data_IF_729093778309
#
_entry.id   IF_729093778309
#
_cell.length_a   1.000
_cell.length_b   1.000
_cell.length_c   1.000
_cell.angle_alpha   90.00
_cell.angle_beta   90.00
_cell.angle_gamma   90.00
#
_symmetry.space_group_name_H-M   'P 1'
#
loop_
_entity.id
_entity.type
_entity.pdbx_description
1 polymer ?
#
# COMPACT_ATOMS: atom_id res chain seq x y z
N UNK A 1 -14.82 9.98 33.28
CA UNK A 1 -15.77 10.29 31.64
C UNK A 1 -14.63 10.61 31.41
N UNK A 2 -13.63 10.67 30.21
CA UNK A 2 -12.57 10.99 29.62
C UNK A 2 -13.17 12.22 28.62
N UNK A 3 -13.28 13.85 29.41
CA UNK A 3 -13.01 14.85 28.99
C UNK A 3 -12.03 14.70 27.62
N UNK A 4 -12.94 15.51 26.68
CA UNK A 4 -12.27 15.61 24.82
C UNK A 4 -11.56 16.54 25.31
N UNK A 5 -9.83 15.86 24.75
CA UNK A 5 -8.78 17.15 24.35
C UNK A 5 -8.24 16.72 23.23
N UNK A 6 -7.42 17.19 22.12
CA UNK A 6 -8.12 18.94 21.66
C UNK A 6 -7.41 18.79 20.00
N UNK A 7 -8.37 18.91 19.63
CA UNK A 7 -8.85 19.37 17.87
C UNK A 7 -9.82 18.77 17.00
N UNK A 8 -10.89 19.47 16.87
CA UNK A 8 -12.01 19.28 16.44
C UNK A 8 -12.17 18.35 15.64
N UNK A 9 -11.29 17.89 14.66
CA UNK A 9 -10.75 16.35 13.80
C UNK A 9 -10.37 15.43 14.05
N UNK A 10 -9.58 15.50 15.28
CA UNK A 10 -9.38 14.14 15.89
C UNK A 10 -10.40 13.15 16.17
N UNK A 11 -10.56 11.65 15.77
CA UNK A 11 -11.74 10.93 16.05
C UNK A 11 -10.95 9.76 16.97
N UNK A 12 -11.53 8.60 17.46
CA UNK A 12 -11.34 7.80 18.34
C UNK A 12 -10.73 6.88 17.04
N UNK A 13 -9.27 6.19 17.66
CA UNK A 13 -8.67 5.18 16.52
C UNK A 13 -7.58 5.59 15.68
N UNK A 14 -7.43 7.64 15.75
CA UNK A 14 -6.69 7.86 14.77
C UNK A 14 -4.96 7.49 15.81
N UNK A 15 -3.57 8.14 15.15
CA UNK A 15 -2.53 7.67 15.80
C UNK A 15 -2.27 8.67 16.49
N UNK A 16 -1.44 8.24 16.87
CA UNK A 16 -0.94 9.28 18.32
C UNK A 16 -0.34 10.63 17.53
N UNK A 17 0.25 10.64 16.91
CA UNK A 17 1.01 11.34 15.88
C UNK A 17 0.43 12.82 15.46
N UNK A 18 0.32 13.98 14.80
CA UNK A 18 -0.24 14.66 14.41
C UNK A 18 -1.50 14.45 12.98
N UNK A 19 -2.23 14.82 13.15
CA UNK A 19 -3.51 14.58 12.15
C UNK A 19 -2.99 15.98 10.95
N UNK A 20 -2.78 16.18 9.91
CA UNK A 20 -2.89 17.27 9.00
C UNK A 20 -4.21 17.36 8.72
N UNK A 21 -5.19 18.62 8.41
CA UNK A 21 -6.19 18.32 8.21
C UNK A 21 -5.99 19.25 6.66
N UNK A 22 -6.63 18.97 5.61
CA UNK A 22 -7.01 19.70 4.40
C UNK A 22 -8.33 19.75 4.18
N UNK A 23 -8.21 20.39 2.79
CA UNK A 23 -9.88 20.62 1.90
C UNK A 23 -8.90 19.55 0.69
N UNK A 24 -10.19 19.13 0.10
CA UNK A 24 -10.02 18.76 -1.19
C UNK A 24 -9.65 19.95 -2.16
N UNK A 25 -8.70 19.68 -3.12
CA UNK A 25 -8.33 20.78 -4.13
C UNK A 25 -7.63 21.48 -3.72
N UNK A 26 -6.73 22.11 -2.30
CA UNK A 26 -5.88 23.06 -1.72
C UNK A 26 -4.97 22.62 -2.26
N UNK A 27 -4.24 23.68 -2.41
CA UNK A 27 -2.72 23.57 -2.92
C UNK A 27 -2.05 23.11 -1.30
N UNK A 28 -1.06 22.27 -1.00
CA UNK A 28 -0.25 22.50 0.11
C UNK A 28 0.85 22.49 0.27
N UNK A 29 1.70 23.41 1.00
CA UNK A 29 3.09 23.00 0.60
C UNK A 29 3.71 22.53 2.30
N UNK A 30 4.41 21.73 2.11
CA UNK A 30 5.29 20.83 3.36
C UNK A 30 6.21 21.69 3.54
N UNK A 31 6.63 21.67 4.87
CA UNK A 31 8.25 22.18 4.46
C UNK A 31 8.94 21.36 6.23
N UNK A 32 10.04 20.38 5.57
CA UNK A 32 10.24 19.80 6.54
C UNK A 32 11.71 20.21 6.73
N UNK A 33 12.26 19.64 8.16
CA UNK A 33 13.38 20.14 8.53
C UNK A 33 14.06 19.11 9.48
N UNK A 34 15.45 18.24 9.36
CA UNK A 34 15.83 17.85 10.20
C UNK A 34 16.54 18.26 11.35
N UNK A 35 16.63 17.98 12.37
CA UNK A 35 17.30 18.94 13.25
C UNK A 35 18.85 17.69 13.36
N UNK A 36 19.51 17.77 14.48
CA UNK A 36 20.40 17.91 14.41
C UNK A 36 20.46 16.33 15.60
N UNK A 37 19.78 15.32 14.29
CA UNK A 37 20.14 13.72 14.85
C UNK A 37 20.72 13.03 14.21
N UNK A 38 21.56 11.87 14.95
CA UNK A 38 22.23 10.93 14.12
C UNK A 38 21.94 10.39 13.05
N UNK A 39 20.48 10.10 12.67
CA UNK A 39 20.38 9.13 11.81
C UNK A 39 19.72 9.61 10.46
N UNK A 40 19.64 9.45 9.20
CA UNK A 40 19.30 9.89 8.04
C UNK A 40 17.19 9.43 7.85
N UNK A 41 16.63 10.45 7.35
CA UNK A 41 15.38 10.38 7.35
C UNK A 41 14.83 9.81 5.57
N UNK A 42 13.97 9.11 5.56
CA UNK A 42 13.47 9.28 3.93
C UNK A 42 12.16 9.88 4.42
N UNK A 43 11.56 10.88 3.77
CA UNK A 43 10.26 11.02 3.81
C UNK A 43 9.77 10.86 2.95
N UNK A 44 8.32 9.76 3.04
CA UNK A 44 7.18 9.17 2.30
C UNK A 44 6.20 9.65 1.94
N UNK A 45 5.16 9.78 1.16
CA UNK A 45 4.33 9.50 1.37
C UNK A 45 3.33 8.97 0.17
N UNK A 46 2.30 8.32 0.94
CA UNK A 46 1.18 7.38 0.02
C UNK A 46 0.30 8.35 -1.15
N UNK A 47 -0.09 7.97 -2.08
CA UNK A 47 -0.70 8.33 -2.70
C UNK A 47 -0.82 9.67 -3.08
N UNK A 48 0.70 10.47 -3.21
CA UNK A 48 1.42 11.80 -3.15
C UNK A 48 2.58 11.42 -4.31
N UNK A 49 2.93 12.69 -5.09
CA UNK A 49 3.61 12.88 -5.79
C UNK A 49 3.80 13.96 -5.89
N UNK A 50 5.21 14.66 -6.04
CA UNK A 50 5.79 16.02 -6.00
C UNK A 50 7.04 16.48 -6.85
N UNK A 51 7.46 17.46 -7.24
CA UNK A 51 8.37 17.49 -7.80
C UNK A 51 9.35 17.87 -6.41
N UNK A 52 10.72 17.35 -7.12
CA UNK A 52 11.73 17.39 -5.93
C UNK A 52 12.53 18.53 -6.02
N UNK A 53 12.24 19.54 -6.60
CA UNK A 53 12.61 21.17 -6.37
C UNK A 53 10.99 21.49 -6.67
N UNK A 54 10.92 22.54 -6.04
CA UNK A 54 9.16 23.24 -5.97
C UNK A 54 8.99 23.77 -7.70
N UNK A 55 10.00 24.17 -7.56
CA UNK A 55 10.32 25.31 -8.49
C UNK A 55 10.83 25.43 -9.67
N UNK A 56 10.99 23.86 -9.88
CA UNK A 56 11.58 23.25 -11.41
C UNK A 56 10.99 22.30 -11.56
N UNK A 57 10.30 22.60 -12.48
CA UNK A 57 9.40 21.60 -13.20
C UNK A 57 9.96 20.48 -13.89
N UNK A 58 11.51 20.40 -14.14
CA UNK A 58 12.63 19.47 -14.85
C UNK A 58 12.96 18.65 -13.43
N UNK A 59 12.90 19.13 -12.19
CA UNK A 59 13.12 17.96 -11.09
C UNK A 59 13.22 16.56 -11.16
N UNK A 60 11.83 16.03 -11.90
CA UNK A 60 11.45 14.62 -11.95
C UNK A 60 10.40 14.91 -10.66
N UNK A 61 9.50 13.46 -10.38
CA UNK A 61 8.76 13.38 -9.75
C UNK A 61 8.77 12.75 -8.65
N UNK A 62 8.88 12.36 -7.47
CA UNK A 62 9.23 11.87 -6.34
C UNK A 62 8.42 11.53 -5.33
N UNK A 63 8.32 10.24 -4.86
CA UNK A 63 7.28 10.02 -3.49
C UNK A 63 7.89 9.90 -2.13
N UNK A 64 9.21 9.71 -2.45
CA UNK A 64 9.91 9.35 -1.07
C UNK A 64 10.87 10.81 -1.41
N UNK A 65 11.97 11.34 -0.74
CA UNK A 65 12.68 12.10 -0.23
C UNK A 65 13.68 11.45 1.09
N UNK A 66 15.26 11.46 0.61
CA UNK A 66 16.26 12.10 1.70
C UNK A 66 15.97 12.97 2.57
N UNK A 67 16.32 13.22 3.95
CA UNK A 67 16.64 13.96 4.60
C UNK A 67 17.73 13.89 5.80
N UNK A 68 18.32 14.69 5.60
CA UNK A 68 19.73 14.50 6.01
C UNK A 68 19.93 15.37 7.47
N UNK A 69 21.26 15.35 7.89
CA UNK A 69 21.24 16.27 9.36
C UNK A 69 21.32 17.63 9.10
N UNK A 70 20.31 18.48 10.06
CA UNK A 70 20.46 19.89 9.87
C UNK A 70 20.17 20.42 8.26
N UNK A 71 19.32 19.89 7.32
CA UNK A 71 18.45 19.69 5.79
C UNK A 71 17.38 19.93 5.91
N UNK A 72 16.80 20.52 5.25
CA UNK A 72 15.56 20.72 4.86
C UNK A 72 14.95 20.84 3.59
N UNK A 73 14.31 20.66 3.38
CA UNK A 73 12.67 20.99 1.69
C UNK A 73 12.12 20.97 2.09
N UNK A 74 11.22 21.61 0.84
CA UNK A 74 10.12 21.87 0.49
C UNK A 74 9.59 20.90 -0.49
N UNK A 75 8.17 20.94 -0.45
CA UNK A 75 7.52 20.18 -1.94
C UNK A 75 5.71 20.59 -1.50
N UNK A 76 5.36 21.30 -2.62
CA UNK A 76 4.04 20.94 -3.02
C UNK A 76 3.65 20.10 -3.42
N UNK A 77 2.00 19.78 -3.22
CA UNK A 77 0.98 19.17 -3.32
C UNK A 77 -0.39 19.41 -3.58
N UNK A 78 -1.00 19.04 -4.71
CA UNK A 78 -2.28 19.59 -4.75
C UNK A 78 -3.20 18.36 -4.07
N UNK A 79 -3.91 18.28 -3.33
CA UNK A 79 -4.65 17.42 -2.46
C UNK A 79 -6.24 16.90 -4.23
N UNK A 80 -6.12 16.09 -4.54
CA UNK A 80 -6.96 15.90 -5.21
C UNK A 80 -8.27 15.50 -4.74
N UNK A 81 -9.40 16.36 -5.36
CA UNK A 81 -11.15 15.85 -5.38
C UNK A 81 -11.23 14.50 -5.32
N UNK A 82 -11.33 13.78 -4.79
CA UNK A 82 -12.10 12.55 -4.73
C UNK A 82 -13.61 12.41 -4.07
N UNK A 83 -13.90 11.16 -4.27
CA UNK A 83 -15.54 11.10 -4.35
C UNK A 83 -16.09 10.36 -2.87
N UNK A 84 -15.27 10.73 -2.09
CA UNK A 84 -15.27 10.20 -0.64
C UNK A 84 -15.16 11.62 0.15
N UNK A 85 -16.12 11.57 1.19
CA UNK A 85 -16.47 12.65 2.72
C UNK A 85 -14.88 12.79 2.77
N UNK A 86 -14.42 11.87 3.13
CA UNK A 86 -12.54 11.79 3.78
C UNK A 86 -11.69 10.85 2.82
N UNK A 87 -10.87 11.40 3.10
CA UNK A 87 -9.50 10.41 2.37
C UNK A 87 -8.23 10.47 3.39
N UNK A 88 -7.64 9.51 4.04
CA UNK A 88 -6.39 9.86 4.85
C UNK A 88 -5.14 9.48 3.77
N UNK A 89 -4.17 10.25 3.79
CA UNK A 89 -3.22 9.38 3.37
C UNK A 89 -2.04 9.33 4.49
N UNK A 90 -1.08 8.65 4.44
CA UNK A 90 -0.23 8.03 5.30
C UNK A 90 1.37 9.12 4.79
N UNK A 91 1.82 9.84 5.96
CA UNK A 91 3.19 10.00 5.59
C UNK A 91 4.21 9.49 6.60
N UNK A 92 5.00 8.97 6.27
CA UNK A 92 5.96 7.76 7.23
C UNK A 92 7.50 7.91 6.23
N UNK A 93 8.64 7.43 7.56
CA UNK A 93 9.78 7.38 6.64
C UNK A 93 9.72 6.34 6.59
N UNK A 94 10.41 5.97 5.44
CA UNK A 94 10.36 5.10 4.26
C UNK A 94 10.95 3.23 4.84
N UNK A 95 11.48 3.51 5.82
CA UNK A 95 12.23 2.00 6.28
C UNK A 95 11.43 1.94 7.46
N UNK A 96 11.42 0.47 7.48
CA UNK A 96 10.20 -0.62 8.47
C UNK A 96 10.89 -0.45 9.78
N UNK A 97 11.97 0.25 10.10
CA UNK A 97 12.46 0.75 11.49
C UNK A 97 11.44 1.66 12.47
N UNK A 98 11.82 2.69 11.23
CA UNK A 98 10.51 4.00 11.53
C UNK A 98 9.57 4.15 11.55
N UNK A 99 8.79 3.12 10.86
CA UNK A 99 7.51 2.84 10.90
C UNK A 99 7.25 2.18 12.39
N UNK A 100 7.99 1.38 12.86
CA UNK A 100 8.27 0.72 13.92
C UNK A 100 8.14 1.72 15.01
N UNK A 101 8.92 2.86 14.69
CA UNK A 101 9.15 3.65 15.83
C UNK A 101 8.21 4.90 16.20
N UNK A 102 6.80 4.68 15.11
CA UNK A 102 6.04 5.31 15.26
C UNK A 102 6.32 6.54 14.38
N UNK A 103 7.17 6.83 13.58
CA UNK A 103 7.60 8.16 12.38
C UNK A 103 6.85 7.62 11.47
N UNK A 104 5.48 7.85 11.50
CA UNK A 104 4.07 8.20 10.71
C UNK A 104 3.00 8.91 11.02
N UNK A 105 1.83 9.24 10.24
CA UNK A 105 0.82 10.23 10.52
C UNK A 105 -0.07 10.22 9.60
N UNK A 106 -1.12 10.65 9.78
CA UNK A 106 -2.46 11.01 8.80
C UNK A 106 -2.10 12.16 8.14
N UNK A 107 -2.22 12.33 6.61
CA UNK A 107 -3.00 14.20 6.02
C UNK A 107 -4.37 13.24 5.51
N UNK A 108 -5.44 14.11 6.30
CA UNK A 108 -7.00 14.07 6.21
C UNK A 108 -7.14 15.08 5.34
N UNK A 109 -7.61 14.95 4.15
CA UNK A 109 -8.81 15.62 3.04
C UNK A 109 -10.19 14.94 3.29
N UNK A 110 -10.46 16.46 3.54
CA UNK A 110 -12.32 16.69 3.99
C UNK A 110 -12.45 16.97 2.36
N UNK A 111 -14.13 16.01 1.81
CA UNK A 111 -14.43 16.69 1.11
C UNK A 111 -15.52 17.25 0.98
N UNK A 112 -16.37 17.89 0.27
CA UNK A 112 -17.16 19.19 0.46
C UNK A 112 -18.78 18.66 -0.70
N UNK A 113 -19.55 18.99 0.54
CA UNK A 113 -21.24 19.30 0.14
C UNK A 113 -21.31 19.42 -1.37
N UNK A 114 -22.44 18.69 -1.92
CA UNK A 114 -23.23 19.85 -2.68
C UNK A 114 -24.09 20.20 -2.30
N UNK A 115 -23.77 21.96 -2.43
CA UNK A 115 -24.71 22.80 -1.98
C UNK A 115 -25.92 22.73 -3.54
N UNK A 116 -26.94 22.33 -4.03
CA UNK A 116 -28.23 22.94 -4.49
C UNK A 116 -28.86 24.07 -4.83
N UNK A 117 -28.48 25.16 -4.95
CA UNK A 117 -28.75 26.28 -5.72
C UNK A 117 -27.74 27.97 -5.57
N UNK A 118 -27.11 28.25 -6.40
CA UNK A 118 -26.88 30.06 -6.22
C UNK A 118 -26.07 30.40 -4.89
N UNK A 119 -24.78 30.28 -5.05
CA UNK A 119 -23.80 31.03 -4.77
C UNK A 119 -22.38 30.24 -4.84
N UNK A 120 -21.80 30.66 -6.33
CA UNK A 120 -20.67 29.57 -6.22
C UNK A 120 -19.41 30.30 -5.71
N UNK A 121 -19.43 31.23 -5.16
CA UNK A 121 -18.08 31.85 -4.09
C UNK A 121 -18.07 31.71 -2.82
N UNK A 122 -19.15 30.39 -2.20
CA UNK A 122 -18.82 29.76 -1.18
C UNK A 122 -19.98 28.65 -0.61
N UNK A 123 -18.84 27.75 -1.46
CA UNK A 123 -18.68 26.26 -0.74
C UNK A 123 -18.84 26.12 0.33
N UNK A 124 -19.46 25.82 1.44
CA UNK A 124 -19.50 25.59 2.55
C UNK A 124 -18.69 23.78 2.50
N UNK A 125 -17.48 23.89 3.50
CA UNK A 125 -17.15 22.54 3.87
C UNK A 125 -17.93 21.73 4.30
N UNK A 126 -18.05 20.09 3.88
CA UNK A 126 -18.99 19.12 4.36
C UNK A 126 -19.11 19.48 5.71
N UNK A 127 -20.45 19.77 6.60
CA UNK A 127 -20.42 20.43 7.49
C UNK A 127 -20.88 18.55 8.65
N UNK A 128 -20.57 17.99 8.35
CA UNK A 128 -20.47 16.40 9.21
C UNK A 128 -19.80 16.90 10.35
N UNK A 129 -20.53 16.16 12.01
CA UNK A 129 -19.33 16.43 12.75
C UNK A 129 -17.84 16.08 12.56
N UNK A 130 -17.05 16.22 13.08
CA UNK A 130 -15.67 15.85 12.75
C UNK A 130 -15.35 16.37 11.15
N UNK A 131 -15.27 17.18 10.22
CA UNK A 131 -15.17 17.96 9.59
C UNK A 131 -14.33 19.10 9.74
N UNK A 132 -13.17 19.09 9.73
CA UNK A 132 -11.87 19.75 10.01
C UNK A 132 -12.81 21.17 9.32
N UNK A 133 -13.42 22.28 10.29
CA UNK A 133 -13.24 23.72 10.51
C UNK A 133 -11.69 24.07 10.97
N UNK A 134 -10.97 24.35 9.68
CA UNK A 134 -9.55 24.94 10.11
C UNK A 134 -9.58 26.66 10.94
N UNK A 135 -10.47 26.40 11.77
CA UNK A 135 -10.77 27.29 13.15
C UNK A 135 -9.18 28.04 12.88
N UNK A 136 -9.66 29.36 12.33
CA UNK A 136 -8.13 30.40 11.97
C UNK A 136 -7.79 30.43 10.85
N UNK A 137 -7.90 29.77 9.94
CA UNK A 137 -7.07 29.54 8.79
C UNK A 137 -8.20 30.69 8.13
N UNK A 138 -7.55 31.97 7.38
CA UNK A 138 -7.99 33.43 6.68
C UNK A 138 -8.07 32.61 5.78
N UNK A 139 -8.77 32.06 4.64
CA UNK A 139 -8.67 31.42 3.42
C UNK A 139 -9.97 30.78 2.95
N UNK A 140 -10.61 31.65 1.85
CA UNK A 140 -11.88 30.61 1.64
C UNK A 140 -11.71 29.17 0.72
N UNK A 141 -12.30 28.30 0.85
CA UNK A 141 -11.85 27.08 0.54
C UNK A 141 -11.51 26.94 -0.92
N UNK A 142 -10.26 27.00 -1.88
CA UNK A 142 -10.44 27.26 -2.87
C UNK A 142 -11.93 26.15 -3.83
N UNK A 143 -12.21 27.19 -4.55
CA UNK A 143 -13.24 26.32 -5.64
C UNK A 143 -13.03 25.51 -6.36
N UNK A 144 -12.85 23.79 -6.05
CA UNK A 144 -12.46 22.61 -6.48
C UNK A 144 -13.73 22.13 -6.85
N UNK A 145 -14.14 21.76 -8.26
CA UNK A 145 -14.58 21.05 -8.76
C UNK A 145 -15.14 19.69 -8.33
N UNK A 146 -15.96 19.39 -8.02
CA UNK A 146 -15.70 17.47 -8.35
C UNK A 146 -15.97 17.15 -9.11
N UNK A 147 -14.82 15.89 -9.87
CA UNK A 147 -14.83 15.40 -10.94
C UNK A 147 -16.02 14.76 -11.01
N UNK A 148 -16.27 14.62 -12.51
CA UNK A 148 -17.42 13.37 -13.18
C UNK A 148 -17.19 12.54 -13.47
N UNK A 149 -16.65 11.48 -12.52
CA UNK A 149 -16.62 10.24 -12.47
C UNK A 149 -17.72 9.47 -12.86
N UNK A 150 -17.34 8.09 -13.78
CA UNK A 150 -18.11 6.92 -14.17
C UNK A 150 -17.99 6.18 -13.13
N UNK A 151 -17.30 4.70 -13.46
CA UNK A 151 -16.96 3.83 -12.04
C UNK A 151 -15.75 4.95 -11.44
N UNK A 152 -16.02 4.52 -10.32
CA UNK A 152 -14.66 4.78 -8.97
C UNK A 152 -13.48 4.36 -8.90
N UNK A 153 -13.69 2.70 -10.03
CA UNK A 153 -13.00 2.00 -9.46
C UNK A 153 -11.47 2.06 -10.36
N UNK A 154 -12.23 2.93 -12.12
CA UNK A 154 -11.54 3.24 -12.74
C UNK A 154 -11.29 4.34 -13.38
N UNK A 155 -11.74 5.23 -12.53
CA UNK A 155 -11.64 6.91 -12.80
C UNK A 155 -10.45 7.26 -12.67
N UNK A 156 -9.70 6.79 -12.17
CA UNK A 156 -7.98 6.82 -12.46
C UNK A 156 -7.77 6.91 -13.94
N UNK A 157 -8.12 6.12 -14.70
CA UNK A 157 -7.59 5.34 -16.11
C UNK A 157 -8.78 6.19 -16.91
N UNK A 158 -9.68 6.32 -16.71
CA UNK A 158 -11.02 7.08 -17.85
C UNK A 158 -11.94 7.43 -16.99
N UNK A 159 -11.71 9.27 -16.84
CA UNK A 159 -12.56 9.82 -15.95
C UNK A 159 -13.87 10.20 -16.79
N UNK A 160 -14.18 10.42 -17.71
CA UNK A 160 -15.23 10.36 -18.54
C UNK A 160 -16.11 9.22 -18.56
N UNK A 161 -15.42 8.21 -17.94
CA UNK A 161 -16.95 7.37 -18.26
C UNK A 161 -17.12 6.05 -18.92
N UNK A 162 -16.36 6.70 -20.27
CA UNK A 162 -16.60 5.83 -21.53
C UNK A 162 -15.23 4.12 -21.41
N UNK A 163 -15.77 3.30 -20.81
CA UNK A 163 -15.89 2.10 -20.84
C UNK A 163 -15.34 1.54 -21.84
N UNK A 164 -15.86 1.61 -22.61
CA UNK A 164 -15.26 0.89 -24.37
C UNK A 164 -13.95 0.94 -24.82
N UNK A 165 -12.95 1.88 -24.21
CA UNK A 165 -11.69 1.61 -24.21
C UNK A 165 -10.92 0.54 -23.13
N UNK A 166 -12.08 -0.25 -23.40
CA UNK A 166 -11.70 -1.75 -22.15
C UNK A 166 -10.70 -2.34 -22.66
N UNK A 167 -10.35 -2.90 -24.10
CA UNK A 167 -9.42 -3.30 -25.00
C UNK A 167 -7.59 -3.43 -24.83
N UNK A 168 -7.48 -2.72 -24.05
CA UNK A 168 -6.06 -2.04 -23.66
C UNK A 168 -5.66 -2.30 -22.41
N UNK A 169 -5.92 -2.87 -21.79
CA UNK A 169 -5.33 -3.06 -20.43
C UNK A 169 -4.40 -3.89 -19.78
N UNK A 170 -3.36 -3.32 -19.68
CA UNK A 170 -2.61 -4.45 -18.61
C UNK A 170 -3.10 -5.45 -17.46
N UNK A 171 -2.79 -6.61 -17.55
CA UNK A 171 -3.44 -7.54 -16.55
C UNK A 171 -2.04 -8.06 -15.92
N UNK A 172 -1.62 -7.73 -14.60
CA UNK A 172 -1.09 -8.52 -14.08
C UNK A 172 -1.81 -9.54 -12.45
N UNK A 173 -1.66 -10.87 -13.40
CA UNK A 173 -2.28 -11.74 -12.10
C UNK A 173 -1.12 -12.33 -11.04
N UNK A 174 -0.85 -11.79 -9.78
CA UNK A 174 0.42 -12.17 -8.85
C UNK A 174 0.20 -12.32 -7.61
N UNK A 175 0.36 -14.20 -7.44
CA UNK A 175 0.30 -14.60 -6.06
C UNK A 175 1.70 -14.22 -5.25
N UNK A 176 0.90 -14.01 -3.92
CA UNK A 176 2.17 -14.21 -2.74
C UNK A 176 1.82 -15.45 -2.17
N UNK A 177 3.11 -16.26 -1.91
CA UNK A 177 3.14 -17.40 -2.01
C UNK A 177 4.54 -17.71 -0.55
N UNK A 178 4.50 -18.31 0.06
CA UNK A 178 5.67 -19.01 1.21
C UNK A 178 6.67 -19.92 0.07
N UNK A 179 7.59 -19.79 -0.08
CA UNK A 179 9.03 -20.11 -0.44
C UNK A 179 8.48 -22.28 -0.59
N UNK A 180 8.80 -21.90 0.87
CA UNK A 180 8.37 -23.81 1.15
C UNK A 180 7.24 -24.58 0.85
N UNK A 181 6.06 -23.57 0.69
CA UNK A 181 4.72 -23.71 0.04
C UNK A 181 4.77 -24.06 -1.18
N UNK A 182 5.33 -23.46 -1.76
CA UNK A 182 5.83 -23.39 -3.28
C UNK A 182 6.87 -24.67 -4.13
N UNK A 183 7.88 -24.79 -3.13
CA UNK A 183 8.47 -26.12 -3.13
C UNK A 183 8.14 -27.12 -2.24
N UNK A 184 7.00 -27.20 -1.76
CA UNK A 184 6.37 -28.31 -1.00
C UNK A 184 7.33 -28.78 0.09
N UNK A 185 8.58 -27.97 0.49
CA UNK A 185 9.41 -28.57 1.61
C UNK A 185 9.09 -27.93 3.10
N UNK A 186 8.01 -27.35 3.30
CA UNK A 186 7.26 -27.07 4.48
C UNK A 186 7.71 -28.21 5.59
N UNK A 187 8.52 -28.16 6.89
CA UNK A 187 8.95 -29.01 8.07
C UNK A 187 9.44 -30.02 7.60
N UNK A 188 9.84 -30.15 6.29
CA UNK A 188 10.88 -31.29 5.84
C UNK A 188 12.71 -31.05 6.17
N UNK A 189 13.37 -31.94 6.37
CA UNK A 189 14.71 -32.03 6.07
C UNK A 189 15.17 -31.51 5.07
N UNK A 190 15.84 -30.48 4.88
CA UNK A 190 16.19 -30.00 3.57
C UNK A 190 15.00 -28.58 2.67
N UNK A 191 16.21 -27.93 2.75
CA UNK A 191 15.27 -26.58 1.63
C UNK A 191 13.53 -26.18 2.35
N UNK A 192 13.70 -25.65 3.69
CA UNK A 192 12.53 -25.44 4.21
C UNK A 192 12.42 -23.54 3.65
N UNK A 193 13.13 -23.25 2.62
CA UNK A 193 12.37 -21.51 2.11
C UNK A 193 13.75 -21.15 1.24
N UNK A 194 13.73 -20.05 1.45
CA UNK A 194 14.76 -19.55 0.18
C UNK A 194 16.13 -19.41 0.30
N UNK A 195 17.21 -19.73 0.09
CA UNK A 195 18.36 -19.67 0.29
C UNK A 195 19.27 -18.68 -0.24
N UNK A 196 19.90 -17.16 0.29
CA UNK A 196 20.36 -16.11 -0.34
C UNK A 196 21.67 -16.15 -0.37
N UNK A 197 22.39 -16.97 0.77
CA UNK A 197 23.55 -17.56 0.42
C UNK A 197 24.10 -18.30 1.03
N UNK A 198 24.86 -19.86 0.24
CA UNK A 198 24.98 -21.05 0.41
C UNK A 198 26.05 -20.73 1.29
N UNK A 199 27.16 -19.78 0.86
CA UNK A 199 28.31 -19.70 1.46
C UNK A 199 28.28 -19.04 3.23
N UNK A 200 27.51 -17.91 3.02
CA UNK A 200 27.08 -17.56 4.16
C UNK A 200 26.39 -18.40 5.27
N UNK A 201 25.40 -19.10 4.40
CA UNK A 201 24.97 -19.97 5.48
C UNK A 201 23.56 -19.49 6.05
N UNK A 202 23.51 -17.72 4.83
CA UNK A 202 22.01 -17.12 5.10
C UNK A 202 20.90 -17.65 3.96
N UNK A 203 20.07 -18.16 5.07
CA UNK A 203 18.95 -18.76 4.21
C UNK A 203 17.49 -18.26 5.29
N UNK A 204 16.57 -17.90 4.89
CA UNK A 204 15.26 -17.80 5.94
C UNK A 204 13.71 -18.92 4.82
N UNK A 205 13.49 -19.68 6.03
CA UNK A 205 12.76 -20.65 5.90
C UNK A 205 11.53 -20.00 5.94
N UNK A 206 11.23 -18.89 6.45
CA UNK A 206 9.72 -18.40 6.08
C UNK A 206 9.68 -16.91 4.87
N UNK A 207 10.58 -17.16 3.92
CA UNK A 207 10.65 -16.52 3.25
C UNK A 207 9.19 -16.17 2.07
N UNK A 208 8.88 -15.13 1.79
CA UNK A 208 7.45 -14.44 0.98
C UNK A 208 7.90 -14.33 -0.16
N UNK A 209 7.43 -14.76 -1.09
CA UNK A 209 7.95 -14.10 -2.37
C UNK A 209 6.42 -13.65 -3.49
N UNK A 210 6.27 -12.77 -4.11
CA UNK A 210 5.16 -12.55 -5.07
C UNK A 210 5.63 -12.82 -6.26
N UNK A 211 4.58 -13.88 -7.48
CA UNK A 211 5.15 -14.46 -8.30
C UNK A 211 4.44 -14.04 -9.34
N UNK A 212 4.67 -13.45 -10.18
CA UNK A 212 3.73 -13.21 -11.38
C UNK A 212 2.92 -14.19 -11.82
N UNK A 213 1.49 -14.83 -12.03
CA UNK A 213 1.19 -16.03 -12.44
C UNK A 213 1.06 -15.74 -13.99
N UNK A 214 1.04 -14.83 -15.13
CA UNK A 214 1.27 -15.18 -16.29
C UNK A 214 2.96 -14.81 -16.72
N UNK A 215 2.84 -15.70 -17.70
CA UNK A 215 4.50 -15.69 -18.15
C UNK A 215 5.24 -14.83 -18.98
N UNK A 216 4.54 -14.15 -19.64
CA UNK A 216 5.04 -13.11 -20.73
C UNK A 216 4.97 -11.74 -20.47
N UNK A 217 5.92 -10.82 -20.34
CA UNK A 217 5.89 -9.18 -20.03
C UNK A 217 5.19 -9.26 -21.83
N UNK A 218 3.93 -8.75 -22.10
CA UNK A 218 3.51 -8.01 -23.09
C UNK A 218 3.07 -9.15 -24.03
N UNK A 219 2.61 -10.26 -23.70
CA UNK A 219 1.99 -11.49 -24.43
C UNK A 219 0.71 -10.88 -25.07
N UNK A 220 0.27 -10.27 -25.95
CA UNK A 220 -0.54 -9.67 -26.82
C UNK A 220 -1.48 -11.04 -27.33
N UNK A 221 -1.44 -12.17 -27.19
CA UNK A 221 -2.07 -13.26 -27.52
C UNK A 221 -2.88 -14.33 -27.13
N UNK A 222 -4.03 -14.18 -27.06
CA UNK A 222 -5.51 -14.99 -27.10
C UNK A 222 -6.68 -13.83 -27.03
N UNK A 223 -7.39 -13.84 -27.64
CA UNK A 223 -8.48 -12.98 -28.17
C UNK A 223 -8.82 -11.90 -26.87
N UNK A 224 -9.30 -11.02 -27.73
CA UNK A 224 -9.71 -9.71 -26.82
C UNK A 224 -11.06 -9.91 -25.80
N UNK A 225 -11.38 -10.81 -26.08
CA UNK A 225 -13.01 -10.81 -25.36
C UNK A 225 -12.95 -11.66 -24.16
N UNK A 226 -11.85 -12.65 -23.60
CA UNK A 226 -12.58 -13.53 -22.39
C UNK A 226 -10.82 -13.22 -21.15
N UNK A 227 -10.15 -12.44 -20.93
CA UNK A 227 -9.70 -12.02 -20.00
C UNK A 227 -10.11 -10.99 -19.41
N UNK A 228 -11.28 -11.08 -19.09
CA UNK A 228 -11.76 -10.16 -17.80
C UNK A 228 -11.26 -10.77 -16.83
N UNK A 229 -10.84 -9.90 -15.67
CA UNK A 229 -10.25 -10.93 -14.24
C UNK A 229 -11.50 -10.74 -13.58
N UNK A 230 -12.73 -10.34 -14.49
CA UNK A 230 -14.43 -10.91 -13.58
C UNK A 230 -14.13 -12.53 -13.30
N UNK A 231 -14.75 -12.43 -12.13
CA UNK A 231 -15.14 -13.86 -11.22
C UNK A 231 -15.91 -15.46 -11.88
N UNK A 232 -16.02 -15.23 -13.20
CA UNK A 232 -16.66 -16.42 -13.81
C UNK A 232 -15.81 -17.47 -14.42
N UNK A 233 -14.54 -17.07 -14.98
CA UNK A 233 -13.61 -17.74 -15.40
C UNK A 233 -12.22 -17.61 -14.82
N UNK A 234 -11.79 -17.72 -13.72
CA UNK A 234 -11.07 -17.11 -12.96
C UNK A 234 -10.40 -18.77 -11.94
N UNK A 235 -9.25 -19.20 -12.61
CA UNK A 235 -8.53 -20.15 -11.85
C UNK A 235 -9.06 -20.10 -10.71
N UNK A 236 -8.97 -21.37 -9.70
CA UNK A 236 -8.90 -21.34 -7.98
C UNK A 236 -7.89 -20.65 -7.55
N UNK A 237 -8.01 -20.35 -6.27
CA UNK A 237 -6.66 -20.20 -5.11
C UNK A 237 -5.37 -21.05 -5.24
N UNK A 238 -6.67 -22.70 -5.15
CA UNK A 238 -5.67 -24.04 -4.86
C UNK A 238 -5.37 -24.43 -6.34
N UNK A 239 -5.96 -24.18 -7.54
CA UNK A 239 -5.32 -24.08 -9.29
C UNK A 239 -4.05 -23.51 -9.31
N UNK A 240 -4.12 -22.28 -9.26
CA UNK A 240 -3.01 -21.99 -9.49
C UNK A 240 -1.69 -22.12 -8.72
N UNK A 241 -2.02 -22.16 -7.44
CA UNK A 241 -1.20 -22.73 -6.62
C UNK A 241 -0.19 -24.06 -7.20
N UNK A 242 -1.14 -24.94 -7.83
CA UNK A 242 -0.99 -25.90 -8.04
C UNK A 242 0.16 -25.77 -9.39
N UNK A 243 -0.08 -25.12 -9.92
CA UNK A 243 0.07 -24.90 -11.58
C UNK A 243 1.50 -24.32 -11.25
N UNK A 244 1.93 -23.45 -10.20
CA UNK A 244 3.05 -22.69 -9.67
C UNK A 244 3.95 -23.86 -8.96
N UNK A 245 3.32 -24.29 -8.28
CA UNK A 245 4.34 -25.85 -7.99
C UNK A 245 4.79 -26.70 -8.44
N UNK A 246 4.36 -27.00 -10.11
CA UNK A 246 4.49 -27.69 -11.13
C UNK A 246 5.52 -27.38 -11.89
N UNK A 247 5.32 -26.07 -12.00
CA UNK A 247 6.39 -25.21 -12.67
C UNK A 247 7.53 -25.17 -12.45
N UNK A 248 7.67 -24.62 -11.12
CA UNK A 248 8.92 -24.63 -10.04
C UNK A 248 9.81 -26.27 -9.72
N UNK A 249 9.17 -26.98 -9.45
CA UNK A 249 9.55 -28.56 -9.49
C UNK A 249 10.24 -28.53 -10.92
N UNK A 250 9.73 -28.84 -11.92
CA UNK A 250 9.88 -28.89 -13.70
C UNK A 250 11.23 -27.67 -14.01
N UNK A 251 11.27 -26.50 -12.72
CA UNK A 251 12.76 -25.87 -13.60
C UNK A 251 12.23 -25.01 -14.40
N UNK A 252 10.95 -25.20 -15.12
CA UNK A 252 10.23 -24.15 -15.66
C UNK A 252 10.29 -22.76 -15.17
N UNK A 253 9.90 -22.58 -14.15
CA UNK A 253 10.06 -21.18 -13.30
C UNK A 253 11.03 -21.16 -12.69
N UNK A 254 12.45 -20.43 -12.47
CA UNK A 254 12.95 -20.18 -11.33
C UNK A 254 12.29 -19.37 -10.30
N UNK A 255 12.52 -18.94 -9.34
CA UNK A 255 12.68 -18.11 -8.70
C UNK A 255 13.64 -16.70 -8.69
N UNK A 256 13.11 -15.67 -9.49
CA UNK A 256 13.47 -14.50 -9.93
C UNK A 256 12.91 -13.28 -9.34
N UNK A 257 13.82 -12.14 -8.92
CA UNK A 257 12.92 -11.40 -8.70
C UNK A 257 11.70 -10.33 -9.42
N UNK A 258 10.51 -10.19 -9.46
CA UNK A 258 9.15 -9.99 -9.96
C UNK A 258 9.00 -8.49 -10.89
N UNK A 259 9.12 -8.38 -12.07
CA UNK A 259 9.34 -7.45 -12.93
C UNK A 259 7.84 -6.84 -13.39
N UNK A 260 7.79 -5.77 -13.28
CA UNK A 260 6.31 -5.18 -13.91
C UNK A 260 6.54 -4.24 -14.82
N UNK A 261 6.14 -4.18 -16.21
CA UNK A 261 6.40 -3.37 -17.51
C UNK A 261 5.42 -2.67 -17.48
N UNK A 262 5.33 -1.42 -17.39
CA UNK A 262 4.22 -0.86 -18.18
C UNK A 262 4.45 0.48 -18.64
N UNK A 263 3.55 0.78 -19.98
CA UNK A 263 4.37 2.45 -20.84
C UNK A 263 3.65 3.27 -19.83
N UNK A 264 4.67 4.19 -20.45
CA UNK A 264 3.80 5.71 -19.87
C UNK A 264 2.05 5.74 -19.87
N UNK A 265 1.10 6.01 -18.94
CA UNK A 265 -0.18 6.41 -19.61
C UNK A 265 -1.06 4.77 -19.38
N UNK A 266 -0.58 4.05 -19.40
CA UNK A 266 -0.99 2.78 -19.42
C UNK A 266 -1.90 2.19 -18.15
N UNK A 267 -3.21 1.64 -18.31
CA UNK A 267 -3.96 1.20 -17.21
C UNK A 267 -3.65 -0.08 -16.95
N UNK A 268 -3.72 -0.68 -15.43
CA UNK A 268 -3.20 -1.62 -15.01
C UNK A 268 -4.07 -2.15 -14.19
N UNK A 269 -4.59 -3.74 -14.52
CA UNK A 269 -5.07 -4.31 -13.40
C UNK A 269 -4.70 -5.20 -12.82
N UNK A 270 -3.86 -4.96 -11.55
CA UNK A 270 -3.46 -6.11 -10.84
C UNK A 270 -3.87 -6.60 -10.11
N UNK A 271 -3.92 -7.82 -9.59
CA UNK A 271 -4.77 -8.59 -8.99
C UNK A 271 -3.29 -9.65 -8.16
N UNK A 272 -3.96 -9.01 -6.48
CA UNK A 272 -3.19 -9.85 -5.32
C UNK A 272 -3.91 -11.29 -5.24
N UNK A 273 -3.51 -12.35 -5.15
CA UNK A 273 -3.48 -13.38 -4.30
C UNK A 273 -2.81 -13.92 -3.67
N UNK A 274 -3.36 -13.83 -2.45
CA UNK A 274 -3.01 -15.17 -0.74
C UNK A 274 -2.84 -15.93 -1.12
N UNK A 275 -1.87 -16.78 -0.97
CA UNK A 275 -1.73 -18.12 -0.80
C UNK A 275 -0.73 -18.30 0.90
N UNK A 276 -0.91 -17.64 1.34
CA UNK A 276 -0.41 -17.47 2.46
C UNK A 276 -1.33 -18.52 3.69
N UNK A 277 -0.93 -19.31 4.73
CA UNK A 277 -1.69 -20.35 5.41
C UNK A 277 -2.47 -18.89 6.76
N UNK A 278 -3.38 -19.21 6.94
CA UNK A 278 -4.27 -18.15 8.18
C UNK A 278 -3.68 -18.16 9.26
N UNK A 279 -2.60 -18.53 9.74
CA UNK A 279 -1.69 -18.91 11.00
C UNK A 279 -0.51 -19.19 10.60
N UNK A 280 0.30 -18.00 10.33
CA UNK A 280 1.75 -17.73 10.09
C UNK A 280 3.00 -18.19 11.56
N UNK A 281 3.81 -19.29 11.52
CA UNK A 281 4.34 -19.88 12.98
C UNK A 281 5.34 -18.73 13.24
N UNK A 282 4.67 -18.22 14.97
CA UNK A 282 5.33 -16.68 15.13
C UNK A 282 6.39 -17.37 15.86
N UNK A 283 7.63 -16.38 15.73
CA UNK A 283 8.67 -16.30 16.21
C UNK A 283 9.87 -17.32 16.05
N UNK A 284 11.15 -17.37 16.64
CA UNK A 284 12.11 -18.19 16.26
C UNK A 284 11.86 -19.68 16.39
N UNK A 285 11.06 -19.79 15.61
CA UNK A 285 10.46 -21.42 15.82
C UNK A 285 10.47 -22.36 14.56
N UNK A 286 11.71 -22.40 14.21
CA UNK A 286 12.23 -23.59 13.34
C UNK A 286 11.75 -25.00 13.82
N UNK A 287 10.92 -25.36 12.44
CA UNK A 287 10.26 -27.14 13.24
C UNK A 287 9.64 -27.21 14.35
N UNK A 288 8.79 -26.44 15.14
CA UNK A 288 7.74 -26.20 16.01
C UNK A 288 9.07 -26.15 17.56
N UNK A 289 10.53 -26.25 17.60
CA UNK A 289 11.57 -25.73 18.46
C UNK A 289 11.79 -24.66 18.49
N UNK A 290 11.50 -23.55 19.53
CA UNK A 290 11.80 -22.11 20.06
C UNK A 290 13.40 -22.55 20.75
N UNK A 291 14.46 -21.73 19.59
CA UNK A 291 15.70 -21.64 20.11
C UNK A 291 15.86 -20.09 20.03
N UNK A 292 15.79 -19.88 21.89
CA UNK A 292 16.02 -19.12 22.47
C UNK A 292 17.24 -18.86 23.18
N UNK A 293 18.33 -17.88 22.15
CA UNK A 293 19.40 -18.22 23.51
C UNK A 293 19.13 -17.36 25.14
N UNK A 294 19.96 -17.86 25.70
CA UNK A 294 19.33 -17.55 27.50
C UNK A 294 19.56 -15.56 27.33
N UNK A 295 20.23 -15.15 26.26
CA UNK A 295 20.16 -13.44 26.32
C UNK A 295 18.92 -13.14 25.87
N UNK A 296 17.97 -13.34 25.00
CA UNK A 296 17.18 -12.85 24.54
C UNK A 296 15.80 -13.21 25.15
N UNK A 297 15.98 -14.25 26.34
CA UNK A 297 15.22 -14.40 27.48
C UNK A 297 14.97 -13.06 28.12
N UNK A 298 15.99 -12.13 28.36
CA UNK A 298 16.33 -11.67 29.69
C UNK A 298 15.80 -10.03 29.07
N UNK A 299 16.26 -9.74 27.71
CA UNK A 299 15.10 -8.84 27.09
C UNK A 299 13.43 -9.03 26.58
N UNK A 300 13.63 -10.54 26.80
CA UNK A 300 12.10 -10.61 26.57
C UNK A 300 11.24 -10.95 27.57
N UNK A 301 11.19 -10.68 28.66
CA UNK A 301 10.61 -10.48 29.85
C UNK A 301 9.35 -9.97 29.47
N UNK A 302 8.48 -10.25 29.61
CA UNK A 302 6.57 -9.62 29.44
C UNK A 302 6.55 -8.75 31.15
N UNK A 303 7.29 -8.77 31.97
CA UNK A 303 6.81 -8.16 33.01
C UNK A 303 6.67 -6.62 33.29
N UNK A 304 6.54 -5.72 32.50
CA UNK A 304 6.65 -4.56 32.32
C UNK A 304 5.32 -3.89 32.20
N UNK A 305 4.63 -5.03 31.66
CA UNK A 305 2.85 -4.43 31.40
C UNK A 305 2.87 -3.51 30.50
N UNK A 306 4.24 -2.86 29.42
CA UNK A 306 4.18 -2.17 28.02
C UNK A 306 4.54 -3.08 26.75
N UNK A 307 4.34 -2.40 25.69
CA UNK A 307 3.71 -2.99 24.48
C UNK A 307 5.39 -3.81 24.22
N UNK A 308 5.27 -5.26 23.54
CA UNK A 308 6.07 -6.53 23.34
C UNK A 308 5.85 -6.99 22.51
N UNK A 309 6.69 -6.58 21.10
CA UNK A 309 6.59 -7.20 19.93
C UNK A 309 5.80 -8.83 19.79
N UNK A 310 6.59 -9.92 20.66
CA UNK A 310 6.62 -10.99 20.46
C UNK A 310 4.65 -11.17 21.32
N UNK A 311 4.02 -10.17 21.82
CA UNK A 311 2.69 -10.07 22.09
C UNK A 311 1.86 -10.56 20.77
N UNK A 312 2.24 -10.36 19.78
CA UNK A 312 1.84 -10.27 18.31
C UNK A 312 2.15 -10.97 17.51
N UNK A 313 0.90 -11.91 17.07
CA UNK A 313 1.14 -12.96 16.33
C UNK A 313 1.79 -12.16 14.72
N UNK A 314 2.59 -12.85 14.21
CA UNK A 314 2.52 -12.72 12.19
C UNK A 314 1.16 -12.72 11.52
N UNK A 315 1.05 -11.34 10.87
CA UNK A 315 0.07 -11.48 10.10
C UNK A 315 0.04 -12.84 8.77
N UNK A 316 -1.44 -12.80 8.43
CA UNK A 316 -1.69 -13.37 7.29
C UNK A 316 -2.10 -12.36 6.09
N UNK A 317 -1.83 -11.77 6.39
CA UNK A 317 -2.48 -10.70 5.37
C UNK A 317 -1.55 -9.85 4.40
N UNK A 318 -1.47 -9.66 3.44
CA UNK A 318 -0.85 -9.53 2.33
C UNK A 318 -1.49 -8.21 1.34
N UNK A 319 -0.67 -7.09 1.38
CA UNK A 319 -0.72 -5.80 0.53
C UNK A 319 0.34 -5.74 -0.56
N UNK A 320 0.09 -5.18 -1.87
CA UNK A 320 1.16 -4.82 -2.82
C UNK A 320 0.75 -3.21 -3.58
N UNK A 321 2.09 -2.63 -3.89
CA UNK A 321 1.61 -0.97 -3.75
C UNK A 321 2.81 -0.74 -4.39
N UNK A 322 2.34 0.21 -6.02
CA UNK A 322 3.84 0.96 -6.45
C UNK A 322 3.29 2.58 -5.86
N UNK A 323 4.31 2.93 -5.68
CA UNK A 323 4.69 4.37 -5.38
C UNK A 323 4.41 5.42 -6.16
N UNK A 324 4.07 6.78 -6.34
CA UNK A 324 3.86 7.55 -7.83
C UNK A 324 2.70 7.18 -8.04
N UNK A 325 2.51 5.44 -8.79
CA UNK A 325 1.53 5.14 -10.27
C UNK A 325 0.04 6.10 -9.29
N UNK A 326 -1.22 6.38 -9.94
CA UNK A 326 -2.52 7.25 -9.87
C UNK A 326 -3.20 5.62 -9.75
N UNK A 327 -4.28 6.06 -8.26
CA UNK A 327 -4.77 5.19 -7.96
C UNK A 327 -6.16 5.45 -6.60
N UNK A 328 -7.12 4.75 -6.75
CA UNK A 328 -7.76 5.25 -5.81
C UNK A 328 -7.72 4.85 -4.45
N UNK A 329 -6.72 5.88 -3.68
CA UNK A 329 -6.59 6.11 -2.62
C UNK A 329 -7.49 4.78 -0.53
N UNK A 330 -8.95 5.40 -1.48
CA UNK A 330 -10.17 5.16 -0.23
C UNK A 330 -9.26 3.96 -0.48
N UNK A 331 -9.43 2.68 -1.33
CA UNK A 331 -9.52 1.50 -1.76
C UNK A 331 -8.02 0.56 -1.80
N UNK A 332 -7.03 0.95 -2.21
CA UNK A 332 -5.94 0.86 -3.37
C UNK A 332 -4.50 1.41 -2.76
N UNK A 333 -4.47 2.27 -1.68
CA UNK A 333 -3.35 2.75 -1.21
C UNK A 333 -2.12 1.93 -0.85
N UNK A 334 -2.57 0.80 -0.49
CA UNK A 334 -1.28 -0.60 0.14
C UNK A 334 -1.76 -0.48 1.32
N UNK A 335 -1.82 0.80 2.45
CA UNK A 335 -2.00 0.58 3.87
C UNK A 335 -3.60 0.52 4.81
N UNK A 336 -3.18 -0.50 5.60
CA UNK A 336 -4.53 0.26 6.00
C UNK A 336 -4.65 0.50 7.07
N UNK A 337 -5.18 2.45 6.75
CA UNK A 337 -4.88 3.16 8.37
C UNK A 337 -6.29 4.23 8.31
N UNK A 338 -6.27 4.75 9.13
CA UNK A 338 -7.13 5.78 9.45
C UNK A 338 -8.63 5.62 9.18
N UNK A 339 -9.45 6.61 8.42
CA UNK A 339 -10.59 6.34 7.84
C UNK A 339 -11.02 6.12 6.78
N UNK A 340 -9.92 5.48 5.45
CA UNK A 340 -10.58 5.15 4.03
C UNK A 340 -11.67 3.56 4.22
N UNK A 341 -12.43 3.20 3.03
CA UNK A 341 -13.14 2.59 3.41
C UNK A 341 -14.19 2.55 4.99
N UNK A 342 -14.08 3.08 5.32
CA UNK A 342 -15.61 3.46 6.81
C UNK A 342 -16.51 4.06 5.36
N UNK A 343 -16.57 4.34 4.57
CA UNK A 343 -18.24 4.56 3.51
C UNK A 343 -18.65 3.89 3.28
N UNK A 344 -19.92 3.41 3.46
CA UNK A 344 -20.75 2.37 2.81
C UNK A 344 -20.94 2.57 1.47
N UNK A 345 -20.79 1.13 0.85
CA UNK A 345 -21.08 1.40 -0.90
C UNK A 345 -22.71 1.71 -1.14
N UNK A 346 -23.09 1.71 -2.23
CA UNK A 346 -24.49 2.06 -2.69
C UNK A 346 -25.72 0.86 -2.02
N UNK A 347 -25.01 -0.08 -1.70
CA UNK A 347 -25.90 -1.05 -1.09
C UNK A 347 -26.25 -1.26 1.05
N UNK A 348 -25.09 -0.28 1.18
CA UNK A 348 -24.85 -0.18 2.82
C UNK A 348 -23.78 -0.76 3.09
N UNK A 349 -22.84 -1.67 2.65
CA UNK A 349 -21.84 -2.64 2.98
C UNK A 349 -20.66 -1.92 2.91
N UNK A 350 -20.00 -2.05 4.11
CA UNK A 350 -18.34 -1.41 4.10
C UNK A 350 -17.33 -1.86 3.50
N UNK A 351 -17.04 -1.71 2.91
CA UNK A 351 -15.54 -2.19 1.86
C UNK A 351 -14.48 -2.22 2.84
N UNK A 352 -13.84 -2.84 2.57
CA UNK A 352 -12.70 -3.67 3.31
C UNK A 352 -11.70 -2.02 2.83
N UNK A 353 -11.08 -1.76 4.06
CA UNK A 353 -9.59 -0.71 4.45
C UNK A 353 -8.55 -1.41 3.33
N UNK A 354 -8.25 -0.83 2.41
CA UNK A 354 -6.95 -0.90 1.58
C UNK A 354 -7.17 -1.97 0.63
N UNK A 355 -6.07 -2.37 0.19
CA UNK A 355 -5.61 -3.56 -0.68
C UNK A 355 -4.67 -4.89 0.53
N UNK A 356 -5.47 -4.76 1.53
CA UNK A 356 -4.75 -6.01 2.15
C UNK A 356 -5.46 -6.72 1.89
N UNK A 357 -5.21 -8.25 0.77
CA UNK A 357 -5.48 -9.31 1.11
C UNK A 357 -5.52 -10.38 1.93
N UNK A 358 -6.66 -10.79 2.91
CA UNK A 358 -6.86 -11.83 3.86
C UNK A 358 -5.94 -13.31 3.28
N UNK A 359 -5.52 -13.95 4.02
CA UNK A 359 -5.24 -16.01 3.38
C UNK A 359 -6.39 -16.55 3.64
N UNK A 360 -6.41 -17.76 2.77
CA UNK A 360 -7.64 -18.10 2.13
C UNK A 360 -7.98 -19.03 3.51
N UNK A 361 -9.79 -18.79 3.59
CA UNK A 361 -10.08 -19.83 4.11
C UNK A 361 -10.83 -20.48 3.13
N UNK A 362 -10.90 -22.13 3.39
CA UNK A 362 -11.25 -22.89 2.81
C UNK A 362 -12.65 -22.80 1.86
N UNK A 363 -13.32 -22.23 2.32
CA UNK A 363 -14.84 -21.56 1.72
C UNK A 363 -14.84 -20.19 1.12
N UNK A 364 -14.11 -19.42 0.79
CA UNK A 364 -13.73 -18.45 0.19
C UNK A 364 -12.61 -18.03 -0.78
N UNK A 365 -12.83 -18.24 -1.59
CA UNK A 365 -12.01 -17.68 -2.96
C UNK A 365 -12.18 -16.28 -2.94
N UNK A 366 -13.20 -15.19 -2.51
CA UNK A 366 -13.30 -13.66 -2.90
C UNK A 366 -12.90 -13.19 -2.18
N UNK A 367 -12.39 -13.35 -0.93
CA UNK A 367 -12.12 -12.56 0.14
C UNK A 367 -10.43 -13.01 0.01
N UNK A 368 -9.39 -13.92 -0.65
CA UNK A 368 -8.30 -13.97 -0.34
C UNK A 368 -7.77 -13.40 -2.13
N UNK A 369 -8.06 -12.93 -2.69
CA UNK A 369 -7.57 -11.87 -3.99
C UNK A 369 -8.45 -10.88 -4.23
N UNK A 370 -7.60 -9.41 -3.97
CA UNK A 370 -7.85 -8.32 -4.38
C UNK A 370 -7.61 -7.75 -5.51
N UNK A 371 -8.25 -6.70 -6.45
CA UNK A 371 -8.25 -6.21 -8.05
C UNK A 371 -8.07 -4.80 -7.86
N UNK A 372 -6.64 -4.71 -7.87
CA UNK A 372 -6.31 -2.64 -7.59
C UNK A 372 -6.83 -2.29 -9.38
N UNK A 373 -6.68 -1.08 -9.58
CA UNK A 373 -6.26 -0.68 -10.63
C UNK A 373 -5.57 0.78 -10.47
N UNK A 374 -4.02 0.48 -11.39
CA UNK A 374 -2.80 1.31 -11.15
C UNK A 374 -3.30 2.02 -12.61
N UNK A 375 -3.08 3.31 -12.40
CA UNK A 375 -1.92 3.94 -13.69
C UNK A 375 -1.12 4.92 -13.93
N UNK A 376 -0.67 4.73 -15.32
CA UNK A 376 0.94 5.61 -15.34
C UNK A 376 1.14 6.45 -15.66
N UNK A 377 0.62 7.70 -14.84
CA UNK A 377 0.98 8.84 -15.33
C UNK A 377 0.13 9.89 -13.59
N UNK A 378 -0.19 11.51 -14.15
CA UNK A 378 -0.51 11.56 -12.89
C UNK A 378 -1.71 12.53 -13.77
N UNK A 379 -3.45 12.66 -12.90
CA UNK A 379 -4.55 13.16 -12.87
C UNK A 379 -4.61 14.35 -12.31
N UNK A 380 -4.99 15.85 -13.18
CA UNK A 380 -5.10 16.66 -12.63
C UNK A 380 -6.81 17.23 -12.99
N UNK A 381 -7.42 17.53 -12.33
CA UNK A 381 -8.53 18.24 -12.23
C UNK A 381 -8.45 19.79 -12.55
N UNK A 382 -9.01 20.37 -13.27
CA UNK A 382 -9.33 21.69 -13.82
C UNK A 382 -10.00 22.59 -13.13
N UNK A 383 -10.35 23.63 -13.07
CA UNK A 383 -11.09 24.72 -12.52
C UNK A 383 -12.78 24.35 -12.81
N UNK A 384 -13.04 23.38 -14.24
CA UNK A 384 -14.56 22.71 -14.58
C UNK A 384 -14.58 21.70 -13.83
N UNK A 385 -14.17 20.61 -13.00
CA UNK A 385 -14.39 19.73 -12.56
C UNK A 385 -13.55 18.43 -13.99
N UNK A 386 -12.91 18.39 -14.73
CA UNK A 386 -13.05 17.88 -16.01
C UNK A 386 -10.99 17.17 -15.36
N UNK A 387 -11.09 16.13 -15.32
CA UNK A 387 -9.77 15.28 -14.63
C UNK A 387 -9.43 15.37 -16.21
N UNK A 388 -7.67 15.88 -16.29
CA UNK A 388 -6.90 15.17 -17.67
C UNK A 388 -5.85 14.59 -17.24
N UNK A 389 -5.65 13.48 -17.37
CA UNK A 389 -4.85 12.56 -17.24
C UNK A 389 -3.70 12.51 -18.13
N UNK A 390 -2.19 13.22 -17.55
CA UNK A 390 -1.23 13.10 -17.90
C UNK A 390 -0.45 11.62 -18.02
N UNK A 391 -0.17 11.41 -19.25
CA UNK A 391 1.15 10.21 -18.66
C UNK A 391 2.30 10.36 -18.57
N UNK A 392 3.07 9.86 -17.53
CA UNK A 392 4.17 9.92 -17.08
C UNK A 392 4.89 8.78 -17.19
N UNK A 393 6.04 8.74 -17.31
CA UNK A 393 7.33 7.32 -17.24
C UNK A 393 8.31 8.07 -15.89
N UNK A 394 7.85 7.23 -14.97
CA UNK A 394 8.54 7.45 -13.96
C UNK A 394 9.65 6.51 -13.36
N UNK A 395 10.24 5.90 -14.55
CA UNK A 395 11.59 5.24 -14.47
C UNK A 395 10.96 3.54 -13.46
N UNK A 396 11.94 3.25 -12.86
CA UNK A 396 12.32 1.88 -11.68
C UNK A 396 11.16 2.29 -10.61
N UNK A 397 10.20 2.34 -10.09
CA UNK A 397 9.31 1.74 -9.50
C UNK A 397 9.74 0.85 -8.32
N UNK A 398 9.37 0.63 -7.21
CA UNK A 398 9.75 -0.35 -6.16
C UNK A 398 8.35 -0.59 -5.59
N UNK A 399 8.02 -1.89 -5.66
CA UNK A 399 6.93 -2.56 -5.37
C UNK A 399 6.74 -3.10 -3.79
N UNK A 400 5.86 -2.23 -2.79
CA UNK A 400 5.92 -1.93 -1.62
C UNK A 400 4.26 -3.06 -1.08
N UNK A 401 4.98 -3.74 0.15
CA UNK A 401 4.07 -4.49 0.75
C UNK A 401 3.70 -3.77 1.98
N UNK A 402 2.55 -3.40 2.31
CA UNK A 402 2.30 -3.29 3.74
C UNK A 402 1.31 -4.03 4.87
N UNK A 403 1.66 -5.27 4.46
CA UNK A 403 1.08 -6.56 4.69
C UNK A 403 0.87 -6.75 6.21
N UNK A 404 2.24 -6.89 6.53
CA UNK A 404 2.71 -6.86 8.39
C UNK A 404 3.92 -5.48 8.22
N UNK A 405 3.89 -4.14 8.81
CA UNK A 405 4.97 -3.62 8.60
C UNK A 405 5.85 -4.01 10.45
N UNK A 406 5.04 -4.38 11.13
CA UNK A 406 5.82 -5.03 12.25
C UNK A 406 6.08 -6.24 12.37
N UNK A 407 5.54 -7.33 11.83
CA UNK A 407 5.36 -8.86 11.96
C UNK A 407 5.41 -9.68 10.59
N UNK A 408 6.00 -9.07 9.70
CA UNK A 408 6.43 -10.01 8.55
C UNK A 408 7.23 -11.34 8.59
N UNK A 409 6.88 -12.40 8.24
CA UNK A 409 8.34 -12.94 8.22
C UNK A 409 9.46 -12.99 7.37
N UNK A 410 10.26 -12.30 8.22
CA UNK A 410 11.85 -11.76 7.42
C UNK A 410 12.77 -12.29 8.70
N UNK A 411 12.57 -13.37 9.20
CA UNK A 411 13.51 -13.55 10.40
C UNK A 411 14.53 -15.10 9.20
N UNK A 412 15.42 -14.09 8.96
CA UNK A 412 16.83 -15.15 8.47
C UNK A 412 17.23 -15.40 9.73
N UNK A 413 17.18 -16.91 9.94
CA UNK A 413 18.31 -17.88 10.45
C UNK A 413 19.64 -17.60 10.10
N UNK A 414 20.69 -16.56 11.07
CA UNK A 414 22.10 -16.41 10.85
C UNK A 414 22.48 -15.10 10.15
N UNK A 415 21.57 -14.22 10.07
CA UNK A 415 22.37 -12.89 10.06
C UNK A 415 23.06 -12.39 10.99
N UNK A 416 22.85 -12.77 12.04
CA UNK A 416 24.44 -12.36 12.94
C UNK A 416 25.19 -13.84 13.19
N UNK A 417 26.20 -13.83 12.78
CA UNK A 417 26.66 -15.14 12.42
C UNK A 417 27.68 -15.55 13.17
N UNK A 418 27.20 -16.51 13.99
CA UNK A 418 27.87 -17.63 14.74
C UNK A 418 28.55 -18.33 14.39
N UNK A 419 29.77 -18.06 14.01
CA UNK A 419 30.83 -19.33 13.49
C UNK A 419 30.92 -20.12 15.12
N UNK A 420 30.17 -21.31 15.01
CA UNK A 420 30.69 -22.16 16.00
C UNK A 420 32.02 -22.63 15.63
N UNK A 421 32.72 -23.23 16.61
CA UNK A 421 34.15 -23.59 16.65
C UNK A 421 34.09 -24.91 15.79
N UNK A 422 34.96 -24.55 14.51
CA UNK A 422 35.25 -25.80 13.59
C UNK A 422 36.17 -26.64 14.50
#
# INVERSE_FOLDING_TARGET
MPTQVPGAWRVMGDPATPVLPVYEGEQVQLRLIQGAQEAQHVFAMTDSSWLREPDNHRSGYVSAQPLGISEHFEFNIKVSPRLSPVVDQLYMGSSVDQLWDGMWGIMRSYGREEVSELDSNTRPPSTRKGVAQLFEMRGHPATSPQPKMGNAKYAVCFPDGKADAYSSRLQFDISAVRVCDLTETCDKPGMNGLQYNQRLMLEDPNAIIFVRNDRLPGDFGIDKKELRLNDSNNDSNEEVLKRLRKEVKSGQRRIEPMVLRAPAGACMEVRLRNHLPEFLPDGPVVNGKGNYSSLQRQLYVDDFGWFNYNQFRMSSSIGLSAPMLARNSVQEDGANFGLNGNDPDNNGKMKPLGNLVAACKSDSESKCAATSVWWAGRYEVNENGVQKNLPIEFGALPLVSFGDVIKHPAWCNRCFGDRGPG
#
